data_IF_387097255398
#
_entry.id   IF_387097255398
#
_cell.length_a   1.000
_cell.length_b   1.000
_cell.length_c   1.000
_cell.angle_alpha   90.00
_cell.angle_beta   90.00
_cell.angle_gamma   90.00
#
_symmetry.space_group_name_H-M   'P 1'
#
loop_
_entity.id
_entity.type
_entity.pdbx_description
1 polymer ?
#
# COMPACT_ATOMS: atom_id res chain seq x y z
N UNK A 1 6.41 40.76 54.97
CA UNK A 1 6.37 39.93 53.64
C UNK A 1 6.25 38.59 53.44
N UNK A 2 4.58 38.69 53.22
CA UNK A 2 3.97 37.68 52.97
C UNK A 2 3.78 37.08 51.63
N UNK A 3 4.49 36.16 51.16
CA UNK A 3 4.51 34.97 49.93
C UNK A 3 3.22 34.91 49.75
N UNK A 4 2.91 35.60 49.12
CA UNK A 4 1.11 34.74 48.40
C UNK A 4 1.54 33.48 47.56
N UNK A 5 1.92 32.58 47.67
CA UNK A 5 2.06 31.07 47.15
C UNK A 5 0.05 31.12 46.40
N UNK A 6 -0.03 32.02 45.40
CA UNK A 6 -0.64 31.69 44.64
C UNK A 6 -0.33 30.33 43.77
N UNK A 7 -0.89 29.02 44.26
CA UNK A 7 -0.84 28.38 43.31
C UNK A 7 -1.56 28.38 42.51
N UNK A 8 -1.14 28.52 40.77
CA UNK A 8 -2.07 28.67 39.78
C UNK A 8 -3.11 27.81 39.85
N UNK A 9 -4.11 28.56 39.41
CA UNK A 9 -5.59 27.50 39.86
C UNK A 9 -5.51 26.71 38.63
N UNK A 10 -5.26 25.19 39.14
CA UNK A 10 -5.12 24.02 38.96
C UNK A 10 -6.10 24.10 37.33
N UNK A 11 -5.26 24.75 36.31
CA UNK A 11 -5.52 24.91 34.82
C UNK A 11 -7.00 23.93 34.49
N UNK A 12 -8.69 24.19 34.63
CA UNK A 12 -9.11 23.73 34.71
C UNK A 12 -9.30 23.07 32.85
N UNK A 13 -8.49 22.27 32.38
CA UNK A 13 -8.21 22.03 31.39
C UNK A 13 -9.28 21.54 30.36
N UNK A 14 -9.51 22.47 29.30
CA UNK A 14 -10.53 22.14 28.64
C UNK A 14 -10.46 21.06 27.45
N UNK A 15 -11.56 20.30 26.97
CA UNK A 15 -11.25 19.49 26.16
C UNK A 15 -11.17 20.53 24.75
N UNK A 16 -10.20 19.99 23.81
CA UNK A 16 -10.10 20.56 22.19
C UNK A 16 -11.25 19.81 21.41
N UNK A 17 -11.44 21.27 20.53
CA UNK A 17 -12.18 20.48 19.09
C UNK A 17 -11.11 20.03 18.44
N UNK A 18 -11.09 18.15 18.73
CA UNK A 18 -10.32 17.56 17.50
C UNK A 18 -10.80 16.92 16.31
N UNK A 19 -11.96 17.75 16.24
CA UNK A 19 -13.22 16.97 14.83
C UNK A 19 -12.11 17.62 13.83
N UNK A 20 -12.23 16.55 12.46
CA UNK A 20 -11.41 16.78 11.45
C UNK A 20 -10.36 16.94 10.91
N UNK A 21 -9.59 16.96 12.05
CA UNK A 21 -7.79 16.89 12.42
C UNK A 21 -7.76 15.46 12.60
N UNK A 22 -6.31 15.04 11.64
CA UNK A 22 -5.55 14.55 12.04
C UNK A 22 -5.44 13.95 13.24
N UNK A 23 -5.43 12.50 13.11
CA UNK A 23 -5.06 11.78 14.82
C UNK A 23 -3.50 11.93 15.38
N UNK A 24 -2.52 12.40 14.42
CA UNK A 24 -1.15 12.11 15.28
C UNK A 24 -1.21 13.60 15.83
N UNK A 25 -1.28 15.26 15.21
CA UNK A 25 -1.35 16.18 16.12
C UNK A 25 -2.33 16.46 17.06
N UNK A 26 -3.20 15.69 17.25
CA UNK A 26 -4.58 15.66 18.38
C UNK A 26 -4.22 14.87 19.57
N UNK A 27 -3.01 13.99 19.00
CA UNK A 27 -2.62 13.14 20.42
C UNK A 27 -1.55 13.98 21.19
N UNK A 28 -0.74 14.53 20.18
CA UNK A 28 0.03 15.63 20.61
C UNK A 28 -0.16 16.81 21.43
N UNK A 29 -1.49 17.36 21.00
CA UNK A 29 -2.21 18.16 21.54
C UNK A 29 -2.78 17.23 22.91
N UNK A 30 -3.47 16.41 23.24
CA UNK A 30 -3.70 15.63 24.17
C UNK A 30 -2.79 15.20 25.66
N UNK A 31 -1.33 15.28 24.57
CA UNK A 31 -0.29 14.85 25.72
C UNK A 31 0.06 16.28 26.19
N UNK A 32 -0.07 17.71 25.41
CA UNK A 32 0.15 18.93 26.33
C UNK A 32 -0.79 18.95 27.35
N UNK A 33 -1.86 18.82 27.31
CA UNK A 33 -2.61 19.08 28.30
C UNK A 33 -2.75 18.09 29.33
N UNK A 34 -1.85 17.10 29.17
CA UNK A 34 -1.93 16.16 30.39
C UNK A 34 -2.83 15.21 30.32
N UNK A 35 -3.50 14.82 29.18
CA UNK A 35 -4.37 13.83 29.14
C UNK A 35 -3.44 12.64 29.48
N UNK A 36 -3.66 11.56 30.30
CA UNK A 36 -2.62 10.45 30.79
C UNK A 36 -3.04 9.22 29.64
N UNK A 37 -4.72 8.77 29.37
CA UNK A 37 -5.37 7.99 28.90
C UNK A 37 -6.18 8.22 27.56
N UNK A 38 -6.17 8.04 26.48
CA UNK A 38 -7.04 7.95 25.41
C UNK A 38 -7.93 6.72 24.60
N UNK A 39 -8.84 6.51 24.26
CA UNK A 39 -9.06 5.51 23.50
C UNK A 39 -9.84 6.01 22.23
N UNK A 40 -8.74 5.19 20.90
CA UNK A 40 -9.33 5.35 19.89
C UNK A 40 -9.94 4.34 19.29
N UNK A 41 -11.49 4.72 18.64
CA UNK A 41 -12.19 3.50 18.38
C UNK A 41 -12.83 4.06 16.69
N UNK A 42 -12.90 3.05 16.14
CA UNK A 42 -13.03 2.87 14.32
C UNK A 42 -14.45 3.22 14.41
N UNK A 43 -14.56 4.11 13.56
CA UNK A 43 -16.22 4.87 13.07
C UNK A 43 -16.76 3.96 11.94
N UNK A 44 -18.02 3.46 12.37
CA UNK A 44 -18.36 2.75 11.56
C UNK A 44 -19.01 3.41 9.92
N UNK A 45 -18.70 4.62 9.66
CA UNK A 45 -18.42 5.03 8.62
C UNK A 45 -17.05 5.40 7.91
N UNK A 46 -16.77 4.74 6.77
CA UNK A 46 -15.54 4.65 5.99
C UNK A 46 -15.38 6.63 5.16
N UNK A 47 -14.28 7.01 5.11
CA UNK A 47 -13.92 8.42 5.03
C UNK A 47 -12.69 8.24 5.18
N UNK A 48 -12.04 9.86 4.85
CA UNK A 48 -10.67 10.02 4.55
C UNK A 48 -9.17 9.13 6.19
N UNK A 49 -8.63 8.27 5.43
CA UNK A 49 -8.02 8.13 6.66
C UNK A 49 -7.53 8.93 7.55
N UNK A 50 -7.65 8.18 8.93
CA UNK A 50 -6.87 9.18 10.12
C UNK A 50 -7.35 9.50 10.14
N UNK A 51 -8.49 10.74 10.20
CA UNK A 51 -9.22 11.56 10.62
C UNK A 51 -10.42 11.52 11.71
N UNK A 52 -10.14 12.25 12.87
CA UNK A 52 -11.38 12.03 13.71
C UNK A 52 -12.82 12.61 13.85
N UNK A 53 -13.81 11.97 13.60
CA UNK A 53 -15.26 12.19 13.10
C UNK A 53 -15.80 12.63 14.47
N UNK A 54 -15.36 12.22 15.28
CA UNK A 54 -16.32 12.29 16.77
C UNK A 54 -14.92 12.66 18.21
N UNK A 55 -15.54 12.84 18.94
CA UNK A 55 -14.94 13.16 20.16
C UNK A 55 -16.09 13.01 21.81
N UNK A 56 -15.26 12.09 22.63
CA UNK A 56 -16.20 12.52 23.94
C UNK A 56 -15.14 12.17 25.04
N UNK A 57 -15.01 13.19 25.88
CA UNK A 57 -16.14 14.58 26.19
C UNK A 57 -15.83 15.50 25.13
N UNK A 58 -17.25 16.13 23.99
CA UNK A 58 -17.43 17.54 23.64
C UNK A 58 -16.53 18.12 24.20
N UNK A 59 -16.24 19.28 22.75
CA UNK A 59 -15.37 20.51 23.13
C UNK A 59 -15.67 21.67 24.13
N UNK A 60 -15.03 22.18 25.03
CA UNK A 60 -14.91 22.79 26.02
C UNK A 60 -15.11 22.25 27.39
N UNK A 61 -15.05 20.73 27.42
CA UNK A 61 -15.51 19.97 28.72
C UNK A 61 -14.60 20.04 29.47
N UNK A 62 -14.50 20.36 30.94
CA UNK A 62 -13.40 20.27 31.85
C UNK A 62 -12.64 19.50 31.58
N UNK A 63 -11.65 18.63 31.19
CA UNK A 63 -10.85 17.57 31.36
C UNK A 63 -10.12 17.82 33.30
N UNK A 64 -10.86 16.39 34.24
CA UNK A 64 -9.96 15.93 34.90
C UNK A 64 -9.15 15.47 34.65
N UNK A 65 -7.89 14.88 35.58
CA UNK A 65 -6.75 13.98 35.03
C UNK A 65 -6.92 12.45 35.08
N UNK A 66 -8.32 12.78 35.36
CA UNK A 66 -8.84 10.76 35.27
C UNK A 66 -9.64 10.84 34.34
N UNK A 67 -10.12 11.87 33.28
CA UNK A 67 -10.97 11.57 32.42
C UNK A 67 -10.23 10.80 31.11
N UNK A 68 -11.23 10.23 30.79
CA UNK A 68 -10.83 8.66 29.66
C UNK A 68 -11.32 9.67 28.46
N UNK A 69 -10.43 10.11 27.39
CA UNK A 69 -11.26 10.60 26.15
C UNK A 69 -11.18 9.83 25.21
N UNK A 70 -12.31 10.05 24.47
CA UNK A 70 -12.63 8.96 23.06
C UNK A 70 -12.32 9.24 22.02
N UNK A 71 -11.82 8.70 20.73
CA UNK A 71 -11.58 9.70 19.45
C UNK A 71 -12.36 8.66 18.28
N UNK A 72 -13.29 8.88 17.93
CA UNK A 72 -13.90 8.11 16.66
C UNK A 72 -13.13 8.24 15.67
N UNK A 73 -11.63 7.49 15.01
CA UNK A 73 -11.30 7.91 13.94
C UNK A 73 -12.38 6.91 12.78
N UNK A 74 -11.98 7.67 11.13
CA UNK A 74 -12.40 7.40 10.20
C UNK A 74 -11.31 5.72 9.63
N UNK A 75 -12.54 5.23 9.07
CA UNK A 75 -11.71 4.02 8.57
C UNK A 75 -10.93 3.86 7.35
N UNK A 76 -10.22 3.90 6.36
CA UNK A 76 -9.53 3.97 5.37
C UNK A 76 -11.30 3.53 3.98
N UNK A 77 -11.71 4.12 3.31
CA UNK A 77 -11.80 3.42 2.20
C UNK A 77 -10.80 2.92 1.62
N UNK A 78 -11.11 1.61 1.37
CA UNK A 78 -10.38 0.65 0.45
C UNK A 78 -11.24 1.01 -0.70
N UNK A 79 -9.64 2.03 -1.60
CA UNK A 79 -10.35 2.21 -2.76
C UNK A 79 -10.46 1.27 -3.35
N UNK A 80 -11.10 0.48 -4.00
CA UNK A 80 -11.34 -0.41 -4.94
C UNK A 80 -10.03 0.41 -6.33
N UNK A 81 -8.86 0.48 -6.32
CA UNK A 81 -8.89 1.09 -7.39
C UNK A 81 -8.82 -0.06 -8.70
N UNK A 82 -9.66 0.17 -9.76
CA UNK A 82 -9.90 -0.36 -10.66
C UNK A 82 -8.56 -0.34 -11.62
N UNK A 83 -8.00 -2.13 -11.07
CA UNK A 83 -6.95 -2.36 -11.46
C UNK A 83 -6.83 -1.87 -12.91
N UNK A 84 -5.49 -0.91 -12.71
CA UNK A 84 -5.32 -0.26 -14.51
C UNK A 84 -5.01 -2.03 -15.45
N UNK A 85 -5.37 -1.61 -16.57
CA UNK A 85 -5.13 -2.94 -17.60
C UNK A 85 -3.72 -3.72 -16.72
N UNK A 86 -3.85 -4.91 -16.24
CA UNK A 86 -2.46 -5.55 -15.83
C UNK A 86 -1.78 -5.43 -17.06
N UNK A 87 -0.30 -4.72 -17.07
CA UNK A 87 0.56 -4.78 -17.64
C UNK A 87 0.42 -6.37 -18.13
N UNK A 88 0.43 -6.49 -19.48
CA UNK A 88 0.17 -8.08 -20.36
C UNK A 88 1.57 -8.69 -19.77
N UNK A 89 0.60 -9.77 -19.09
CA UNK A 89 1.73 -10.64 -18.31
C UNK A 89 3.48 -10.93 -19.36
N UNK A 90 4.35 -10.28 -18.30
CA UNK A 90 5.50 -10.30 -18.68
C UNK A 90 5.86 -11.61 -19.08
N UNK A 91 5.79 -11.58 -20.93
CA UNK A 91 6.59 -13.04 -21.94
C UNK A 91 8.01 -13.19 -21.17
N UNK A 92 8.10 -14.25 -20.41
CA UNK A 92 8.75 -14.82 -20.03
C UNK A 92 9.60 -14.87 -20.86
N UNK A 93 10.79 -14.66 -20.84
CA UNK A 93 11.55 -14.26 -22.00
C UNK A 93 12.05 -16.17 -22.68
N UNK A 94 12.21 -16.52 -21.69
CA UNK A 94 12.36 -18.48 -21.93
C UNK A 94 11.44 -19.02 -22.35
N UNK A 95 10.36 -18.59 -22.55
CA UNK A 95 9.06 -19.17 -23.19
C UNK A 95 8.75 -19.17 -24.50
N UNK A 96 10.05 -19.46 -25.42
CA UNK A 96 9.72 -19.36 -27.41
C UNK A 96 8.58 -20.25 -27.53
N UNK A 97 7.07 -18.94 -28.03
CA UNK A 97 5.77 -20.16 -28.44
C UNK A 97 5.86 -20.93 -29.55
N UNK A 98 5.11 -22.13 -29.54
CA UNK A 98 5.36 -23.69 -30.10
C UNK A 98 5.35 -23.23 -31.29
N UNK A 99 4.75 -22.08 -32.29
CA UNK A 99 4.85 -21.91 -33.73
C UNK A 99 6.26 -21.34 -34.06
N UNK A 100 7.14 -20.88 -33.38
CA UNK A 100 8.60 -20.98 -33.49
C UNK A 100 9.53 -22.00 -33.45
N UNK A 101 9.13 -22.92 -32.50
CA UNK A 101 10.02 -24.32 -33.06
C UNK A 101 8.88 -25.14 -34.36
N UNK A 102 7.75 -24.78 -34.77
CA UNK A 102 7.10 -24.84 -35.54
C UNK A 102 8.03 -24.32 -37.11
N UNK A 103 8.37 -23.08 -37.32
CA UNK A 103 9.08 -22.47 -38.20
C UNK A 103 10.45 -22.78 -38.32
N UNK A 104 10.72 -23.38 -37.28
CA UNK A 104 12.77 -23.88 -37.01
C UNK A 104 12.45 -25.60 -37.40
N UNK A 105 11.68 -26.02 -36.92
CA UNK A 105 11.17 -27.54 -37.68
C UNK A 105 11.13 -27.53 -39.58
N UNK A 106 10.16 -26.55 -39.62
CA UNK A 106 9.81 -26.17 -41.05
C UNK A 106 11.04 -26.21 -41.80
N UNK A 107 12.24 -25.32 -41.73
CA UNK A 107 13.13 -24.59 -42.18
C UNK A 107 14.24 -25.69 -41.75
N UNK A 108 14.02 -26.50 -41.29
CA UNK A 108 15.35 -28.05 -41.39
C UNK A 108 14.37 -28.70 -42.11
N UNK A 109 13.34 -28.90 -42.05
CA UNK A 109 12.69 -30.01 -43.11
C UNK A 109 12.83 -29.57 -44.71
N UNK A 110 12.55 -28.26 -44.98
CA UNK A 110 12.75 -27.70 -46.10
C UNK A 110 14.62 -27.30 -46.58
N UNK A 111 15.35 -27.41 -45.69
CA UNK A 111 16.48 -27.88 -45.92
C UNK A 111 16.97 -29.52 -46.20
N UNK A 112 16.60 -30.31 -45.48
CA UNK A 112 16.41 -31.89 -45.54
C UNK A 112 16.14 -32.06 -47.01
N UNK A 113 15.17 -31.40 -47.62
CA UNK A 113 14.38 -31.93 -49.09
C UNK A 113 15.21 -31.68 -50.13
N UNK A 114 15.88 -29.95 -49.42
CA UNK A 114 16.77 -29.27 -50.82
C UNK A 114 17.93 -29.99 -50.41
N UNK A 115 18.84 -30.80 -49.47
CA UNK A 115 19.70 -31.50 -49.61
C UNK A 115 19.27 -33.07 -50.83
N UNK A 116 18.17 -33.27 -50.21
CA UNK A 116 17.41 -34.33 -51.31
C UNK A 116 17.44 -34.01 -52.69
N UNK A 117 16.96 -33.17 -53.10
CA UNK A 117 16.98 -32.39 -54.74
C UNK A 117 18.30 -32.01 -55.30
N UNK A 118 19.09 -31.75 -54.07
CA UNK A 118 20.34 -31.55 -54.49
C UNK A 118 21.30 -32.45 -54.93
N UNK A 119 21.11 -33.18 -54.38
CA UNK A 119 21.93 -34.78 -55.02
C UNK A 119 23.10 -34.76 -54.29
N UNK A 120 23.84 -35.19 -52.79
CA UNK A 120 25.02 -35.05 -52.29
C UNK A 120 25.88 -35.64 -53.17
N UNK A 121 27.01 -35.39 -54.01
CA UNK A 121 28.40 -36.16 -54.51
C UNK A 121 28.67 -37.18 -53.25
N UNK A 122 28.35 -38.10 -53.23
CA UNK A 122 28.42 -38.67 -51.99
C UNK A 122 29.84 -39.66 -52.94
N UNK A 123 30.90 -38.95 -52.41
CA UNK A 123 32.05 -39.47 -52.34
C UNK A 123 32.37 -40.22 -54.15
N UNK A 124 33.32 -39.53 -54.46
CA UNK A 124 34.54 -40.02 -55.61
C UNK A 124 35.37 -40.51 -54.76
N UNK A 125 35.13 -41.79 -54.20
CA UNK A 125 36.36 -42.78 -53.84
C UNK A 125 37.10 -42.71 -55.08
N UNK A 126 38.36 -41.93 -55.59
CA UNK A 126 39.21 -42.03 -55.95
C UNK A 126 39.96 -43.90 -55.55
N UNK A 127 39.37 -44.37 -55.83
CA UNK A 127 40.03 -45.83 -56.32
C UNK A 127 40.53 -45.94 -57.52
N UNK A 128 41.71 -45.80 -57.94
CA UNK A 128 42.75 -45.78 -59.09
C UNK A 128 44.60 -45.58 -58.79
N UNK A 129 44.52 -47.01 -58.99
CA UNK A 129 46.30 -47.06 -58.98
C UNK A 129 47.12 -46.44 -58.13
#
# INVERSE_FOLDING_TARGET
>A
MLFLLLAPPLAAQTMPDCRNRALEPVEQSLRRLGVKEWKILDSPRPGPPARVLAQSPLPGTVLESSTRVRLWVSIPQETVVPRAPLDPPQSNPNRVPLWKWSLFLLAQLLLLLAWLKVGLPLWKRSRAA
#
